data_IF_179423280053
#
_entry.id   IF_179423280053
#
_cell.length_a   1.000
_cell.length_b   1.000
_cell.length_c   1.000
_cell.angle_alpha   90.00
_cell.angle_beta   90.00
_cell.angle_gamma   90.00
#
_symmetry.space_group_name_H-M   'P 1'
#
loop_
_entity.id
_entity.type
_entity.pdbx_description
1 polymer ?
#
# COMPACT_ATOMS: atom_id res chain seq x y z
N UNK A 1 -8.87 7.58 0.38
CA UNK A 1 -9.05 8.63 0.04
C UNK A 1 -8.78 9.07 -1.33
N UNK A 2 -9.49 8.95 -2.39
CA UNK A 2 -9.20 8.93 -3.90
C UNK A 2 -9.03 10.55 -4.49
N UNK A 3 -7.94 10.56 -5.24
CA UNK A 3 -7.68 11.91 -5.58
C UNK A 3 -8.38 12.05 -6.35
N UNK A 4 -8.62 13.40 -6.66
CA UNK A 4 -9.49 13.71 -7.61
C UNK A 4 -9.61 13.97 -8.93
N UNK A 5 -10.35 13.15 -10.22
CA UNK A 5 -10.17 12.99 -11.08
C UNK A 5 -8.89 11.78 -11.44
N UNK A 6 -8.46 10.91 -10.59
CA UNK A 6 -7.80 10.10 -11.06
C UNK A 6 -8.83 8.62 -11.29
N UNK A 7 -8.64 8.46 -12.47
CA UNK A 7 -9.25 6.76 -12.87
C UNK A 7 -8.66 5.80 -13.57
N UNK A 8 -8.60 4.76 -12.57
CA UNK A 8 -8.23 3.80 -12.57
C UNK A 8 -8.86 2.89 -13.44
N UNK A 9 -8.45 1.94 -14.44
CA UNK A 9 -8.86 0.79 -15.43
C UNK A 9 -8.23 -0.51 -15.11
N UNK A 10 -8.90 -1.06 -15.00
CA UNK A 10 -8.60 -3.26 -14.39
C UNK A 10 -7.06 -3.14 -14.81
N UNK A 11 -6.50 -3.80 -14.13
CA UNK A 11 -5.01 -4.23 -14.00
C UNK A 11 -4.09 -3.23 -14.34
N UNK A 12 -4.32 -2.28 -14.25
CA UNK A 12 -3.44 -0.84 -13.65
C UNK A 12 -2.74 -1.30 -12.59
N UNK A 13 -0.92 -0.37 -12.43
CA UNK A 13 -0.70 -0.53 -11.16
C UNK A 13 -0.28 1.22 -10.45
N UNK A 14 0.11 0.74 -9.78
CA UNK A 14 0.96 1.96 -9.14
C UNK A 14 2.16 1.95 -8.66
N UNK A 15 3.01 3.20 -8.74
CA UNK A 15 4.27 3.25 -7.59
C UNK A 15 4.12 3.58 -6.37
N UNK A 16 4.58 2.92 -5.47
CA UNK A 16 4.44 2.92 -4.10
C UNK A 16 5.51 3.46 -3.01
N UNK A 17 6.01 4.71 -2.43
CA UNK A 17 7.14 4.94 -1.88
C UNK A 17 6.46 5.12 -0.92
N UNK A 18 7.16 4.81 0.48
CA UNK A 18 6.89 4.95 1.82
C UNK A 18 8.35 5.77 2.37
N UNK A 19 8.13 6.90 2.79
CA UNK A 19 8.93 7.40 2.98
C UNK A 19 9.35 6.74 5.03
N UNK A 20 8.66 6.53 5.73
CA UNK A 20 9.11 5.74 6.63
C UNK A 20 9.87 4.59 6.74
N UNK A 21 9.95 3.66 5.54
CA UNK A 21 11.06 2.89 5.57
C UNK A 21 12.26 3.24 4.06
N UNK A 22 11.56 4.24 3.07
CA UNK A 22 12.83 4.42 2.35
C UNK A 22 12.77 5.63 2.02
N UNK A 23 13.11 6.96 1.53
CA UNK A 23 13.25 7.95 1.31
C UNK A 23 13.07 8.46 -0.61
N UNK A 24 14.02 6.61 -1.30
CA UNK A 24 14.08 7.31 -2.48
C UNK A 24 13.81 5.81 -3.28
N UNK A 25 13.17 5.01 -3.00
CA UNK A 25 12.98 3.34 -3.29
C UNK A 25 11.27 3.48 -3.47
N UNK A 26 10.82 3.19 -4.64
CA UNK A 26 9.87 3.23 -4.82
C UNK A 26 9.71 1.84 -6.00
N UNK A 27 8.09 1.11 -5.30
CA UNK A 27 7.84 0.10 -6.32
C UNK A 27 6.58 -0.57 -6.29
N UNK A 28 6.12 -1.03 -7.87
CA UNK A 28 4.76 -0.81 -8.57
C UNK A 28 4.27 -2.40 -7.65
N UNK A 29 2.78 -1.96 -7.80
CA UNK A 29 1.86 -2.88 -7.27
C UNK A 29 0.70 -2.75 -7.69
N UNK A 30 0.57 -3.87 -8.50
CA UNK A 30 -0.95 -3.99 -9.29
C UNK A 30 -2.01 -3.31 -8.50
N UNK A 31 -3.19 -2.46 -8.34
CA UNK A 31 -4.52 -2.50 -7.94
C UNK A 31 -5.20 -3.75 -8.12
N UNK A 32 -5.76 -3.98 -6.77
CA UNK A 32 -6.67 -5.21 -7.02
C UNK A 32 -8.08 -4.40 -6.51
N UNK A 33 -8.24 -3.43 -6.48
CA UNK A 33 -10.03 -2.42 -6.20
C UNK A 33 -10.17 -2.74 -7.49
N UNK A 34 -11.55 -2.55 -7.42
CA UNK A 34 -12.49 -1.90 -8.32
C UNK A 34 -12.70 -0.54 -8.64
N UNK A 35 -12.79 -0.09 -9.79
CA UNK A 35 -12.62 1.11 -10.17
C UNK A 35 -13.87 1.95 -9.60
N UNK A 36 -15.15 1.63 -9.27
CA UNK A 36 -16.06 1.65 -8.47
C UNK A 36 -16.11 2.28 -7.14
N UNK A 37 -14.68 1.34 -6.41
CA UNK A 37 -14.45 1.45 -5.30
C UNK A 37 -13.92 3.04 -4.31
N UNK A 38 -14.21 3.64 -3.56
CA UNK A 38 -13.61 4.29 -3.06
C UNK A 38 -12.68 4.78 -2.51
N UNK A 39 -11.70 3.43 -2.24
CA UNK A 39 -10.29 3.27 -1.80
C UNK A 39 -10.01 1.86 -3.30
N UNK A 40 -8.13 2.57 -3.37
CA UNK A 40 -7.28 1.89 -3.56
C UNK A 40 -6.73 0.64 -2.84
N UNK A 41 -6.86 -0.92 -3.39
CA UNK A 41 -6.67 -1.30 -2.41
C UNK A 41 -5.03 -2.15 -3.39
N UNK A 42 -4.23 -2.69 -2.47
CA UNK A 42 -3.19 -3.58 -3.43
C UNK A 42 -2.42 -5.19 -2.74
N UNK A 43 -2.69 -5.33 -3.31
CA UNK A 43 -1.97 -6.78 -2.56
C UNK A 43 -0.59 -7.17 -2.62
N UNK A 44 -0.03 -7.19 -1.45
CA UNK A 44 1.63 -7.10 -1.00
C UNK A 44 2.46 -8.45 -1.01
N UNK A 45 2.57 -9.24 -1.49
CA UNK A 45 3.61 -10.20 -0.86
C UNK A 45 4.58 -10.25 -0.39
N UNK A 46 5.19 -10.46 0.52
CA UNK A 46 6.68 -10.23 1.79
C UNK A 46 7.62 -11.51 0.67
N UNK A 47 8.39 -10.94 0.29
CA UNK A 47 9.43 -11.58 -0.35
C UNK A 47 10.72 -10.84 -0.50
N UNK A 48 10.91 -9.72 0.17
CA UNK A 48 12.10 -8.76 0.12
C UNK A 48 12.40 -7.80 1.31
N UNK A 49 13.21 -7.26 1.56
CA UNK A 49 13.79 -6.11 2.52
C UNK A 49 12.45 -5.30 2.95
N UNK A 50 12.35 -3.79 1.68
CA UNK A 50 11.47 -3.41 1.49
C UNK A 50 9.89 -3.92 1.76
N UNK A 51 9.43 -5.11 1.39
CA UNK A 51 7.98 -5.39 1.54
C UNK A 51 7.86 -5.92 2.85
N UNK A 52 9.18 -6.60 3.36
CA UNK A 52 9.15 -7.23 5.37
C UNK A 52 9.05 -6.37 5.83
N UNK A 53 9.92 -4.95 5.74
CA UNK A 53 9.94 -3.74 6.33
C UNK A 53 8.42 -2.93 6.58
N UNK A 54 7.48 -2.92 5.00
CA UNK A 54 6.28 -2.25 5.26
C UNK A 54 5.42 -3.19 5.87
N UNK A 55 5.32 -4.59 5.86
CA UNK A 55 4.74 -5.30 6.70
C UNK A 55 4.55 -4.84 8.14
N UNK A 56 6.34 -4.71 8.71
CA UNK A 56 5.97 -4.70 10.02
C UNK A 56 5.80 -2.94 10.33
N UNK A 57 6.17 -2.30 9.57
CA UNK A 57 5.19 -0.86 9.85
C UNK A 57 3.90 -0.70 9.66
N UNK A 58 3.32 -1.01 9.03
CA UNK A 58 1.63 -1.74 8.74
C UNK A 58 1.78 -2.66 9.92
N UNK A 59 2.29 -3.21 10.75
CA UNK A 59 2.31 -3.75 12.44
C UNK A 59 1.68 -5.55 11.96
N UNK A 60 1.91 -5.48 10.53
CA UNK A 60 1.40 -6.50 10.24
C UNK A 60 2.13 -8.49 11.79
N UNK A 61 3.35 -7.60 12.14
CA UNK A 61 3.63 -8.61 13.39
C UNK A 61 2.90 -8.23 14.43
N UNK A 62 2.30 -7.21 14.89
CA UNK A 62 1.59 -7.07 16.22
C UNK A 62 0.07 -8.20 16.44
N UNK A 63 0.38 -8.17 17.32
CA UNK A 63 -1.13 -9.20 17.96
C UNK A 63 -1.90 -8.35 18.49
N UNK A 64 -1.79 -6.98 18.58
CA UNK A 64 -2.81 -6.25 19.19
C UNK A 64 -3.22 -5.34 17.51
N UNK A 65 -4.56 -5.38 17.73
CA UNK A 65 -5.40 -4.37 16.45
C UNK A 65 -4.78 -2.88 16.94
N UNK A 66 -4.47 -2.26 15.86
CA UNK A 66 -4.17 -1.26 15.70
C UNK A 66 -5.07 -0.41 14.78
N UNK A 67 -4.86 0.94 14.94
CA UNK A 67 -5.87 2.04 14.38
C UNK A 67 -5.43 2.58 13.08
N UNK A 68 -6.45 2.15 12.22
CA UNK A 68 -6.10 2.67 10.81
C UNK A 68 -5.00 3.95 10.67
N UNK A 69 -5.35 4.99 11.43
CA UNK A 69 -5.08 6.08 11.27
C UNK A 69 -3.78 6.22 12.10
N UNK A 70 -3.01 5.55 13.04
CA UNK A 70 -2.03 5.02 13.79
C UNK A 70 -0.88 4.31 12.92
N UNK A 71 -1.03 3.70 12.06
CA UNK A 71 0.09 3.42 10.97
C UNK A 71 0.58 4.24 10.05
N UNK A 72 1.47 4.07 9.59
CA UNK A 72 2.64 5.31 8.47
C UNK A 72 2.29 5.04 7.50
#
# INVERSE_FOLDING_TARGET
MKKKGFKMEVGQYVFMQCPSISQLEWHPFTLTSAPEEDHFSVHIRIVGDWTQALYTACGGDKTVVLDAWTLP
#
